data_IF_205758867030
#
_entry.id   IF_205758867030
#
_cell.length_a   1.000
_cell.length_b   1.000
_cell.length_c   1.000
_cell.angle_alpha   90.00
_cell.angle_beta   90.00
_cell.angle_gamma   90.00
#
_symmetry.space_group_name_H-M   'P 1'
#
loop_
_entity.id
_entity.type
_entity.pdbx_description
1 polymer ?
#
# COMPACT_ATOMS: atom_id res chain seq x y z
N UNK A 1 14.10 3.49 -33.55
CA UNK A 1 12.50 4.14 -33.62
C UNK A 1 12.89 4.87 -32.39
N UNK A 2 12.12 6.03 -32.55
CA UNK A 2 11.59 7.05 -31.49
C UNK A 2 11.09 6.32 -30.93
N UNK A 3 11.23 6.97 -29.51
CA UNK A 3 10.16 6.53 -28.04
C UNK A 3 9.11 7.83 -28.15
N UNK A 4 8.02 7.10 -28.13
CA UNK A 4 6.76 7.78 -27.82
C UNK A 4 5.95 7.80 -26.90
N UNK A 5 5.29 9.37 -26.50
CA UNK A 5 4.90 9.65 -25.23
C UNK A 5 3.70 8.84 -25.38
N UNK A 6 3.12 7.86 -24.33
CA UNK A 6 2.30 7.02 -23.85
C UNK A 6 0.68 8.17 -23.93
N UNK A 7 0.95 9.58 -23.48
CA UNK A 7 0.06 10.09 -23.16
C UNK A 7 -0.62 10.89 -24.36
N UNK A 8 0.41 11.63 -25.18
CA UNK A 8 0.01 12.71 -26.66
C UNK A 8 0.72 11.28 -27.65
N UNK A 9 1.31 10.69 -27.56
CA UNK A 9 1.60 9.56 -28.93
C UNK A 9 2.86 10.38 -29.63
N UNK A 10 3.31 11.52 -29.29
CA UNK A 10 4.23 12.59 -30.07
C UNK A 10 6.15 11.87 -29.41
N UNK A 11 6.90 12.27 -29.80
CA UNK A 11 7.93 12.09 -30.22
C UNK A 11 8.54 12.49 -28.30
N UNK A 12 9.11 11.45 -27.88
CA UNK A 12 9.94 11.99 -26.30
C UNK A 12 11.38 11.79 -26.33
N UNK A 13 11.98 13.59 -26.49
CA UNK A 13 13.26 13.82 -26.46
C UNK A 13 13.85 13.04 -25.35
N UNK A 14 15.45 12.70 -25.59
CA UNK A 14 16.06 12.78 -24.45
C UNK A 14 15.91 13.58 -23.07
N UNK A 15 15.79 14.78 -22.72
CA UNK A 15 15.74 16.02 -22.43
C UNK A 15 15.04 15.96 -21.61
N UNK A 16 13.30 15.68 -21.92
CA UNK A 16 11.82 15.62 -21.26
C UNK A 16 11.53 14.06 -20.89
N UNK A 17 12.73 12.92 -21.08
CA UNK A 17 12.20 11.64 -21.62
C UNK A 17 11.74 10.98 -19.49
N UNK A 18 10.99 10.41 -19.59
CA UNK A 18 10.59 9.70 -18.42
C UNK A 18 10.43 8.37 -18.58
N UNK A 19 10.92 7.37 -17.56
CA UNK A 19 10.55 5.95 -18.28
C UNK A 19 9.84 5.64 -17.15
N UNK A 20 8.65 5.01 -17.11
CA UNK A 20 7.69 4.76 -15.85
C UNK A 20 7.05 3.71 -16.61
N UNK A 21 6.10 2.44 -15.74
CA UNK A 21 5.03 2.23 -16.73
C UNK A 21 5.35 1.39 -17.55
N UNK A 22 6.80 1.06 -18.14
CA UNK A 22 7.27 0.37 -19.14
C UNK A 22 7.22 1.04 -20.30
N UNK A 23 6.93 2.63 -20.52
CA UNK A 23 6.51 3.28 -21.23
C UNK A 23 7.12 4.62 -21.43
N UNK A 24 7.28 5.47 -21.93
CA UNK A 24 7.98 6.75 -22.24
C UNK A 24 6.87 7.79 -22.42
N UNK A 25 7.42 8.78 -21.03
CA UNK A 25 6.26 9.97 -21.28
C UNK A 25 7.28 11.24 -21.32
N UNK A 26 6.88 12.11 -21.81
CA UNK A 26 7.64 13.59 -21.73
C UNK A 26 7.35 14.50 -20.40
N UNK A 27 8.11 14.93 -19.28
CA UNK A 27 7.97 15.43 -18.09
C UNK A 27 6.81 15.92 -17.65
N UNK A 28 6.16 16.96 -18.93
CA UNK A 28 5.02 17.89 -18.62
C UNK A 28 3.81 16.68 -18.97
N UNK A 29 4.02 15.74 -19.49
CA UNK A 29 2.65 14.61 -20.29
C UNK A 29 2.41 13.52 -18.50
N UNK A 30 3.52 13.85 -17.98
CA UNK A 30 3.37 12.72 -16.71
C UNK A 30 2.80 13.40 -14.99
N UNK A 31 1.22 13.01 -15.30
CA UNK A 31 0.75 13.79 -14.50
C UNK A 31 -0.31 13.01 -14.12
N UNK A 32 -1.34 13.20 -12.84
CA UNK A 32 -2.43 12.03 -12.65
C UNK A 32 -3.35 12.20 -13.13
N UNK A 33 -4.33 11.49 -13.76
CA UNK A 33 -5.42 11.14 -14.54
C UNK A 33 -6.70 11.62 -14.25
N UNK A 34 -6.35 11.92 -12.89
CA UNK A 34 -7.79 12.25 -12.17
C UNK A 34 -7.29 14.07 -12.11
N UNK A 35 -6.54 14.54 -11.06
CA UNK A 35 -6.60 15.85 -11.13
C UNK A 35 -5.84 16.65 -11.77
N UNK A 36 -5.17 15.86 -13.03
CA UNK A 36 -3.83 16.28 -13.50
C UNK A 36 -2.62 17.42 -13.36
N UNK A 37 -2.53 16.80 -11.48
CA UNK A 37 -1.43 17.41 -10.81
C UNK A 37 0.32 16.31 -12.22
N UNK A 38 1.13 17.31 -11.98
CA UNK A 38 2.30 16.61 -12.30
C UNK A 38 2.72 15.83 -11.50
N UNK A 39 3.48 14.59 -11.71
CA UNK A 39 3.69 13.50 -10.83
C UNK A 39 5.23 13.65 -10.73
N UNK A 40 6.14 12.99 -9.93
CA UNK A 40 7.71 12.82 -10.30
C UNK A 40 7.64 11.32 -10.11
N UNK A 41 8.88 10.58 -10.02
CA UNK A 41 9.22 9.39 -9.97
C UNK A 41 9.33 9.07 -8.35
N UNK A 42 9.06 9.97 -7.45
CA UNK A 42 9.34 9.83 -6.05
C UNK A 42 7.18 9.65 -5.62
N UNK A 43 6.90 10.06 -6.07
CA UNK A 43 5.16 10.69 -5.70
C UNK A 43 4.55 9.32 -6.68
N UNK A 44 4.70 8.69 -7.54
CA UNK A 44 3.62 8.79 -8.91
C UNK A 44 3.03 7.29 -7.89
N UNK A 45 1.94 6.59 -8.58
CA UNK A 45 1.23 5.51 -8.36
C UNK A 45 0.77 5.06 -9.42
N UNK A 46 1.29 3.57 -10.42
CA UNK A 46 1.34 2.58 -11.54
C UNK A 46 -0.11 2.65 -11.09
N UNK A 47 -1.20 2.69 -11.89
CA UNK A 47 -2.65 1.72 -11.51
C UNK A 47 -3.15 1.44 -13.48
N UNK A 48 -3.10 0.34 -14.04
CA UNK A 48 -3.31 -0.24 -15.53
C UNK A 48 -2.48 0.96 -16.72
N UNK A 49 -1.16 0.56 -16.32
CA UNK A 49 -0.19 1.61 -17.14
C UNK A 49 -0.67 2.67 -17.22
N UNK A 50 -1.32 3.55 -16.19
CA UNK A 50 -1.63 5.39 -16.16
C UNK A 50 -1.01 5.24 -14.71
N UNK A 51 -0.79 6.63 -14.54
CA UNK A 51 0.18 7.19 -13.48
C UNK A 51 -0.84 8.28 -12.59
N UNK A 52 -1.33 7.53 -11.30
CA UNK A 52 -2.01 8.50 -10.39
C UNK A 52 -1.09 9.26 -9.31
N UNK A 53 -1.83 9.74 -8.77
CA UNK A 53 -1.21 10.52 -7.13
C UNK A 53 -1.73 9.57 -6.41
N UNK A 54 -1.02 10.04 -4.84
CA UNK A 54 -1.18 9.09 -3.56
C UNK A 54 -3.12 9.17 -3.41
N UNK A 55 -3.40 10.35 -3.39
CA UNK A 55 -4.47 10.09 -3.11
C UNK A 55 -5.98 10.23 -4.37
N UNK A 56 -6.03 10.02 -5.28
CA UNK A 56 -6.48 9.27 -6.61
C UNK A 56 -5.86 7.84 -6.97
N UNK A 57 -5.21 6.77 -6.22
CA UNK A 57 -4.68 5.65 -6.35
C UNK A 57 -5.55 5.02 -6.10
N UNK A 58 -6.41 4.32 -6.59
CA UNK A 58 -7.66 2.99 -6.48
C UNK A 58 -7.30 2.14 -5.50
N UNK A 59 -7.44 2.42 -4.10
CA UNK A 59 -7.04 1.15 -3.28
C UNK A 59 -7.77 0.08 -3.10
N UNK A 60 -7.48 -0.82 -3.74
CA UNK A 60 -8.03 -2.19 -3.91
C UNK A 60 -8.40 -2.55 -2.01
N UNK A 61 -9.58 -2.39 -1.92
CA UNK A 61 -10.22 -2.33 -0.47
C UNK A 61 -10.73 -4.22 -0.40
N UNK A 62 -9.57 -5.03 -0.35
CA UNK A 62 -9.64 -6.20 0.25
C UNK A 62 -10.61 -5.71 1.50
N UNK A 63 -11.77 -5.64 1.75
CA UNK A 63 -12.95 -6.35 2.66
C UNK A 63 -12.68 -7.80 2.72
N UNK A 64 -11.68 -8.04 3.47
CA UNK A 64 -11.58 -9.72 4.64
C UNK A 64 -12.46 -9.72 5.09
N UNK A 65 -13.66 -10.05 4.48
CA UNK A 65 -14.94 -10.91 5.01
C UNK A 65 -15.74 -10.90 3.47
N UNK A 66 -14.74 -12.49 3.36
CA UNK A 66 -15.76 -13.14 2.57
C UNK A 66 -16.23 -14.16 3.48
N UNK A 67 -17.78 -14.15 3.53
CA UNK A 67 -18.32 -14.97 4.27
C UNK A 67 -18.29 -16.63 3.72
N UNK A 68 -17.24 -16.96 4.53
CA UNK A 68 -16.93 -18.43 4.36
C UNK A 68 -17.70 -19.02 5.30
N UNK A 69 -18.18 -20.33 5.82
CA UNK A 69 -18.88 -21.01 6.54
C UNK A 69 -17.71 -21.14 7.72
N UNK A 70 -17.05 -20.99 7.85
CA UNK A 70 -15.76 -21.01 8.76
C UNK A 70 -16.15 -19.68 10.02
N UNK A 71 -16.46 -18.58 9.09
CA UNK A 71 -16.37 -17.38 10.04
C UNK A 71 -18.17 -17.66 10.93
N UNK A 72 -19.35 -18.45 10.41
CA UNK A 72 -20.15 -18.04 11.31
C UNK A 72 -19.68 -19.60 12.56
N UNK A 73 -18.99 -20.35 12.24
CA UNK A 73 -18.32 -21.00 13.27
C UNK A 73 -17.95 -20.69 14.48
N UNK A 74 -16.98 -19.79 13.80
CA UNK A 74 -15.94 -19.16 14.91
C UNK A 74 -16.91 -18.47 16.21
N UNK A 75 -17.80 -17.47 15.62
CA UNK A 75 -18.77 -16.92 16.14
C UNK A 75 -19.60 -17.19 17.02
N UNK A 76 -20.33 -18.57 17.17
CA UNK A 76 -21.02 -19.56 17.61
C UNK A 76 -19.88 -20.27 18.73
N UNK A 77 -18.56 -20.59 18.28
CA UNK A 77 -17.74 -21.38 19.18
C UNK A 77 -16.74 -19.89 20.73
N UNK A 78 -17.13 -19.02 20.24
CA UNK A 78 -16.47 -17.96 21.16
C UNK A 78 -17.86 -17.70 21.87
N UNK A 79 -19.15 -17.69 21.59
CA UNK A 79 -20.14 -17.54 22.63
C UNK A 79 -20.17 -18.99 23.68
N UNK A 80 -19.63 -19.76 23.16
CA UNK A 80 -19.76 -20.97 24.21
C UNK A 80 -18.29 -21.14 24.74
N UNK A 81 -17.04 -20.59 24.47
CA UNK A 81 -16.29 -20.36 25.07
C UNK A 81 -15.50 -19.65 26.24
N UNK A 82 -17.18 -18.62 26.53
CA UNK A 82 -17.07 -17.52 27.35
C UNK A 82 -18.34 -18.19 28.52
N UNK A 83 -17.75 -19.55 28.53
CA UNK A 83 -18.64 -20.33 29.64
C UNK A 83 -17.67 -21.01 30.60
N UNK A 84 -16.54 -21.36 29.97
CA UNK A 84 -15.64 -21.95 30.58
C UNK A 84 -13.71 -21.41 30.73
N UNK A 85 -13.82 -21.09 32.01
CA UNK A 85 -12.48 -20.30 32.40
C UNK A 85 -11.09 -21.24 31.69
N UNK A 86 -10.64 -20.79 30.75
CA UNK A 86 -9.29 -21.71 29.94
C UNK A 86 -8.59 -21.15 29.27
N UNK A 87 -7.77 -20.37 29.50
CA UNK A 87 -7.32 -19.29 28.58
C UNK A 87 -6.52 -20.15 26.95
N UNK A 88 -6.62 -19.27 26.24
CA UNK A 88 -6.49 -20.20 24.89
C UNK A 88 -5.06 -18.76 24.68
N UNK A 89 -4.27 -19.77 23.79
CA UNK A 89 -2.96 -19.02 23.49
C UNK A 89 -3.67 -18.81 22.31
N UNK A 90 -3.58 -17.37 21.15
CA UNK A 90 -3.84 -17.29 20.16
C UNK A 90 -2.02 -17.59 18.60
N UNK A 91 -2.82 -18.13 18.03
CA UNK A 91 -1.37 -19.06 16.80
C UNK A 91 -2.01 -17.48 16.22
N UNK A 92 -0.35 -17.02 15.31
CA UNK A 92 -0.81 -16.53 14.08
C UNK A 92 0.12 -15.05 13.95
N UNK A 93 0.78 -14.25 14.62
CA UNK A 93 1.76 -13.20 14.47
C UNK A 93 2.82 -12.87 15.31
N UNK A 94 3.63 -12.34 14.50
CA UNK A 94 4.98 -12.60 14.79
C UNK A 94 5.44 -11.13 14.01
N UNK A 95 6.58 -10.18 14.35
CA UNK A 95 6.84 -9.21 15.42
C UNK A 95 6.78 -8.06 15.03
N UNK A 96 6.45 -6.64 15.40
CA UNK A 96 6.79 -6.06 14.92
C UNK A 96 7.64 -4.59 15.77
N UNK A 97 8.95 -4.37 15.34
CA UNK A 97 10.40 -4.09 16.35
C UNK A 97 9.87 -2.52 16.49
N UNK A 98 10.54 -2.05 17.15
CA UNK A 98 9.99 -1.31 18.67
C UNK A 98 9.71 0.27 18.20
N UNK A 99 8.88 1.15 18.37
CA UNK A 99 9.15 2.40 18.84
C UNK A 99 9.67 3.28 20.32
N UNK A 100 10.94 2.66 20.79
CA UNK A 100 11.36 3.79 21.54
C UNK A 100 11.01 4.52 21.97
N UNK A 101 10.18 4.71 23.25
CA UNK A 101 10.58 6.08 24.47
C UNK A 101 11.63 5.40 25.09
N UNK A 102 13.00 6.28 25.50
CA UNK A 102 13.85 6.14 25.84
C UNK A 102 13.28 7.15 27.73
N UNK A 103 13.20 6.47 28.83
CA UNK A 103 13.31 6.94 29.88
C UNK A 103 14.00 6.14 30.99
N UNK A 104 15.31 5.37 30.36
CA UNK A 104 16.85 6.14 31.14
C UNK A 104 16.49 6.23 33.08
N UNK A 105 17.35 5.65 33.91
CA UNK A 105 18.12 5.64 35.04
C UNK A 105 16.85 4.64 35.50
N UNK A 106 17.61 3.66 36.31
CA UNK A 106 18.76 3.48 37.03
C UNK A 106 18.80 2.05 37.05
N UNK A 107 19.76 1.48 36.31
CA UNK A 107 20.40 -0.12 36.79
C UNK A 107 21.39 0.52 38.03
N UNK A 108 21.54 -0.55 39.01
CA UNK A 108 22.61 -0.48 39.81
C UNK A 108 23.06 0.13 40.89
N UNK A 109 22.26 -0.30 42.50
CA UNK A 109 23.75 -0.71 42.98
C UNK A 109 23.29 -2.12 43.88
N UNK A 110 24.74 -2.42 44.95
CA UNK A 110 24.49 -4.17 45.60
C UNK A 110 23.08 -3.47 46.70
#
# INVERSE_FOLDING_TARGET
MNPQCARCGKVVYPTEKVNCLDKYWHKGCFHCEVCKMALNMNNYKGYEKKPYCNAHYPKQSFTTVADTPENLRLKQQSELQSLININPLKPGQLPTPPRITFLLFDFMQH
#
